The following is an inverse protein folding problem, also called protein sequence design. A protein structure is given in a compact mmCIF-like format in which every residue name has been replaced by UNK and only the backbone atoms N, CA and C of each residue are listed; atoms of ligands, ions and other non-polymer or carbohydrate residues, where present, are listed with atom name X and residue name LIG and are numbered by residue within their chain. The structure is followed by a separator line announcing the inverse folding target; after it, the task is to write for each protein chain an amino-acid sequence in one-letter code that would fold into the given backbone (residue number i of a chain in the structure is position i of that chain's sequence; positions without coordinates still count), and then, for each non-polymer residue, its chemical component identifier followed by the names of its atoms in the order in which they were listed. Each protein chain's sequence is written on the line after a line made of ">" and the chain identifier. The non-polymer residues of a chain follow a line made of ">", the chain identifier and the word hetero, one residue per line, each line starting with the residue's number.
data_IF_360696501483
#
_entry.id   IF_360696501483
#
_cell.length_a   1.000
_cell.length_b   1.000
_cell.length_c   1.000
_cell.angle_alpha   90.00
_cell.angle_beta   90.00
_cell.angle_gamma   90.00
#
_symmetry.space_group_name_H-M   'P 1'
#
loop_
_entity.id
_entity.type
_entity.pdbx_description
1 polymer ?
#
# COMPACT_ATOMS: atom_id res chain seq x y z
N UNK A 1 14.32 14.18 4.87
CA UNK A 1 15.05 13.25 3.91
C UNK A 1 13.79 13.57 2.51
N UNK A 2 14.28 13.46 1.86
CA UNK A 2 13.28 13.29 0.65
C UNK A 2 12.58 12.06 0.22
N UNK A 3 11.79 12.29 -0.94
CA UNK A 3 10.90 11.14 -1.05
C UNK A 3 11.44 10.29 -1.81
N UNK A 4 12.10 10.71 -2.83
CA UNK A 4 13.09 9.81 -3.63
C UNK A 4 13.79 8.78 -3.26
N UNK A 5 14.94 9.02 -2.13
CA UNK A 5 15.29 8.66 -1.54
C UNK A 5 14.87 7.60 -0.63
N UNK A 6 13.57 7.90 0.22
CA UNK A 6 12.82 6.75 0.80
C UNK A 6 11.90 5.67 -0.19
N UNK A 7 11.87 6.16 -1.35
CA UNK A 7 11.56 4.74 -2.29
C UNK A 7 12.78 4.42 -2.14
N UNK A 8 13.67 4.69 -2.90
CA UNK A 8 14.78 3.94 -3.60
C UNK A 8 15.36 2.94 -2.18
N UNK A 9 15.06 3.39 -0.67
CA UNK A 9 15.35 2.71 0.06
C UNK A 9 14.57 1.48 0.67
N UNK A 10 13.05 1.91 0.40
CA UNK A 10 11.83 0.88 0.00
C UNK A 10 12.29 -0.40 -0.51
N UNK A 11 12.44 0.12 -2.17
CA UNK A 11 13.26 -0.44 -3.28
C UNK A 11 14.09 -1.55 -3.15
N UNK A 12 14.99 -1.26 -2.05
CA UNK A 12 16.30 -2.06 -1.96
C UNK A 12 16.25 -2.95 -0.99
N UNK A 13 14.93 -3.36 -0.47
CA UNK A 13 14.64 -4.27 0.70
C UNK A 13 14.28 -5.88 -0.06
N UNK A 14 14.73 -6.90 0.45
CA UNK A 14 14.76 -8.10 -0.01
C UNK A 14 14.97 -8.97 1.81
N UNK A 15 13.48 -10.35 1.50
CA UNK A 15 14.33 -10.96 2.36
C UNK A 15 12.95 -12.20 1.89
N UNK A 16 13.47 -13.18 2.90
CA UNK A 16 12.79 -14.61 2.25
C UNK A 16 11.31 -14.35 2.45
N UNK A 17 10.40 -14.75 1.78
CA UNK A 17 8.79 -15.09 2.08
C UNK A 17 8.14 -13.72 2.27
N UNK A 18 8.95 -12.77 2.05
CA UNK A 18 8.22 -11.48 2.17
C UNK A 18 8.29 -10.91 0.02
N UNK A 19 7.31 -10.15 -0.44
CA UNK A 19 7.34 -9.78 -1.33
C UNK A 19 7.11 -8.35 -1.01
N UNK A 20 7.92 -7.31 -1.86
CA UNK A 20 8.36 -5.77 -2.08
C UNK A 20 7.67 -5.74 -3.31
N UNK A 21 6.19 -4.68 -3.02
CA UNK A 21 5.45 -3.95 -4.00
C UNK A 21 5.83 -3.53 -4.57
N UNK A 22 6.90 -2.53 -4.25
CA UNK A 22 8.03 -1.69 -5.20
C UNK A 22 8.86 -2.10 -5.80
N UNK A 23 9.45 -3.27 -5.93
CA UNK A 23 10.49 -3.84 -6.63
C UNK A 23 9.92 -5.18 -7.36
N UNK A 24 8.94 -5.98 -6.98
CA UNK A 24 9.25 -7.26 -7.29
C UNK A 24 7.97 -7.43 -8.19
N UNK A 25 7.57 -8.13 -9.13
CA UNK A 25 6.21 -8.69 -9.60
C UNK A 25 6.36 -10.20 -9.84
N UNK A 26 4.78 -10.98 -9.43
CA UNK A 26 4.67 -12.19 -9.66
C UNK A 26 3.83 -12.49 -11.45
N UNK A 27 4.19 -12.94 -12.53
CA UNK A 27 4.15 -13.32 -13.44
C UNK A 27 2.71 -14.16 -13.44
N UNK A 28 2.07 -15.01 -12.79
CA UNK A 28 0.93 -15.56 -12.16
C UNK A 28 0.07 -14.44 -11.67
N UNK A 29 -0.43 -13.26 -11.44
CA UNK A 29 -0.96 -12.25 -10.88
C UNK A 29 -0.85 -10.99 -11.16
N UNK A 30 0.51 -10.49 -11.56
CA UNK A 30 0.84 -8.99 -12.10
C UNK A 30 0.39 -9.27 -13.50
N UNK A 31 0.79 -7.48 -14.12
CA UNK A 31 0.46 -7.26 -15.67
C UNK A 31 2.56 -7.44 -15.74
N UNK A 32 3.22 -8.08 -15.01
CA UNK A 32 4.47 -7.88 -15.42
C UNK A 32 5.72 -6.48 -14.64
N UNK A 33 6.63 -6.95 -15.66
CA UNK A 33 7.99 -6.02 -14.73
C UNK A 33 7.12 -4.13 -14.61
N UNK A 34 5.85 -3.29 -15.65
CA UNK A 34 5.17 -2.77 -15.13
C UNK A 34 4.77 -2.24 -13.71
N UNK A 35 4.50 -3.75 -13.11
CA UNK A 35 3.52 -3.40 -12.06
C UNK A 35 4.36 -2.73 -10.65
N UNK A 36 5.67 -3.03 -10.40
CA UNK A 36 6.19 -2.33 -9.20
C UNK A 36 6.73 -0.80 -9.87
N UNK A 37 6.88 -0.62 -10.46
CA UNK A 37 6.74 0.81 -11.18
C UNK A 37 5.38 2.09 -11.10
N UNK A 38 4.69 1.08 -11.69
CA UNK A 38 3.19 1.66 -11.10
C UNK A 38 3.25 2.01 -9.73
N UNK A 39 3.31 0.94 -8.78
CA UNK A 39 2.72 1.11 -7.47
C UNK A 39 3.82 2.12 -6.53
N UNK A 40 5.29 1.99 -7.17
CA UNK A 40 6.21 3.11 -6.70
C UNK A 40 5.87 4.51 -7.20
N UNK A 41 5.24 4.55 -8.52
CA UNK A 41 4.56 6.00 -9.01
C UNK A 41 3.66 6.15 -7.84
N UNK A 42 2.57 5.43 -7.79
CA UNK A 42 1.12 5.97 -7.04
C UNK A 42 1.70 6.04 -5.24
N UNK A 43 2.88 5.34 -4.51
CA UNK A 43 3.43 5.69 -3.67
C UNK A 43 3.93 7.29 -3.27
N UNK A 44 4.82 7.24 -4.53
CA UNK A 44 5.27 8.51 -4.44
C UNK A 44 4.45 9.84 -4.32
N UNK A 45 3.24 9.56 -5.63
CA UNK A 45 1.75 10.47 -5.15
C UNK A 45 1.32 10.82 -3.59
N UNK A 46 0.93 9.52 -3.43
CA UNK A 46 0.63 9.70 -2.21
C UNK A 46 1.05 10.52 -1.14
N UNK A 47 2.59 10.55 -1.36
CA UNK A 47 3.42 11.06 -0.04
C UNK A 47 3.75 12.79 -0.43
N UNK A 48 3.41 12.92 -1.67
CA UNK A 48 3.55 14.12 -2.40
C UNK A 48 2.12 14.91 -1.96
N UNK A 49 0.90 14.20 -2.18
CA UNK A 49 -0.33 14.80 -1.89
C UNK A 49 -0.26 15.23 -0.38
N UNK A 50 0.38 14.52 0.88
CA UNK A 50 0.43 14.37 2.16
C UNK A 50 1.62 14.72 2.81
N UNK A 51 2.39 16.38 2.12
CA UNK A 51 3.23 16.63 2.24
C UNK A 51 3.04 17.90 3.93
N UNK A 52 1.34 18.01 4.14
CA UNK A 52 1.09 18.60 5.57
C UNK A 52 0.61 17.64 5.92
N UNK A 53 0.44 16.37 5.83
CA UNK A 53 0.02 15.48 6.90
C UNK A 53 -0.03 15.39 8.67
N UNK A 54 -1.00 15.64 9.15
CA UNK A 54 -1.26 15.45 10.71
C UNK A 54 -0.92 14.28 11.56
N UNK A 55 -1.19 13.30 10.64
CA UNK A 55 -1.63 12.04 11.42
C UNK A 55 -1.06 11.03 10.55
N UNK A 56 -0.42 9.98 11.50
CA UNK A 56 0.07 8.95 10.95
C UNK A 56 -0.28 7.40 11.51
N UNK A 57 -1.37 6.76 11.01
CA UNK A 57 -1.92 5.45 11.66
C UNK A 57 -1.36 4.44 10.97
N UNK A 58 -0.96 3.58 11.95
CA UNK A 58 -0.22 2.38 11.41
C UNK A 58 -0.62 0.81 12.03
N UNK A 59 -0.46 0.31 11.28
CA UNK A 59 -1.74 -1.33 10.99
C UNK A 59 -0.02 -2.06 11.10
N UNK A 60 -0.43 -3.52 11.26
CA UNK A 60 0.32 -4.54 11.32
C UNK A 60 1.75 -4.36 9.75
N UNK A 61 0.95 -4.93 9.01
CA UNK A 61 1.59 -5.29 7.93
C UNK A 61 0.95 -5.33 6.63
N UNK A 62 1.76 -5.06 5.28
CA UNK A 62 1.09 -5.14 3.57
C UNK A 62 0.44 -6.49 4.18
N UNK A 63 -1.07 -6.36 3.51
CA UNK A 63 -1.51 -7.56 3.01
C UNK A 63 -1.43 -7.45 1.55
N UNK A 64 -1.88 -9.00 0.77
CA UNK A 64 -2.26 -9.30 -0.53
C UNK A 64 -3.38 -8.70 -1.37
N UNK A 65 -4.22 -8.51 -0.55
CA UNK A 65 -5.25 -7.62 -0.38
C UNK A 65 -5.42 -6.66 -1.11
N UNK A 66 -4.67 -5.64 -0.27
CA UNK A 66 -4.52 -4.26 -0.47
C UNK A 66 -3.11 -3.66 -1.29
N UNK A 67 -1.92 -3.18 -0.08
CA UNK A 67 -0.83 -2.50 -0.57
C UNK A 67 -0.32 -3.06 -1.72
N UNK A 68 0.03 -4.88 -1.99
CA UNK A 68 0.61 -5.76 -2.90
C UNK A 68 -0.06 -4.81 -4.04
N UNK A 69 -1.23 -5.07 -4.41
CA UNK A 69 -1.45 -4.38 -5.76
C UNK A 69 -1.32 -3.18 -6.22
N UNK A 70 -1.68 -2.17 -5.01
CA UNK A 70 -2.30 -0.80 -5.06
C UNK A 70 -0.43 0.20 -4.62
N UNK A 71 0.26 -0.82 -4.01
CA UNK A 71 1.74 -0.04 -3.76
C UNK A 71 1.30 1.01 -2.40
N UNK A 72 0.13 0.80 -1.89
CA UNK A 72 0.06 1.89 -0.88
C UNK A 72 -0.94 0.94 0.59
N UNK A 73 -0.31 1.47 1.34
CA UNK A 73 -1.03 1.20 2.71
C UNK A 73 -2.37 0.82 3.36
N UNK A 74 -3.26 -0.18 3.38
CA UNK A 74 -4.68 0.24 3.56
C UNK A 74 -5.55 0.86 2.46
N UNK A 75 -5.07 0.05 1.53
CA UNK A 75 -5.66 1.12 -0.10
C UNK A 75 -5.82 -0.45 -0.52
N UNK A 76 -6.65 -1.09 -1.51
CA UNK A 76 -6.91 -1.51 -2.62
C UNK A 76 -6.73 -1.09 -3.78
N UNK A 77 -6.00 -1.99 -4.61
CA UNK A 77 -6.77 -1.93 -5.88
C UNK A 77 -7.81 -1.44 -6.23
N UNK A 78 -8.79 -1.98 -6.28
CA UNK A 78 -10.60 -1.74 -6.58
C UNK A 78 -10.34 0.25 -5.77
N UNK A 79 -9.94 0.69 -4.69
CA UNK A 79 -10.28 1.88 -4.29
C UNK A 79 -9.29 2.65 -5.52
N UNK A 80 -7.89 2.33 -6.06
CA UNK A 80 -7.27 2.91 -7.14
C UNK A 80 -8.07 2.95 -8.72
N UNK A 81 -9.04 2.38 -8.93
CA UNK A 81 -9.78 1.82 -10.10
C UNK A 81 -10.56 2.32 -10.07
N UNK A 82 -11.24 2.86 -9.17
CA UNK A 82 -12.85 3.60 -8.83
C UNK A 82 -14.21 2.43 -8.50
N UNK A 83 -13.51 1.31 -8.27
CA UNK A 83 -14.38 0.21 -8.18
C UNK A 83 -15.04 0.06 -6.88
N UNK A 84 -14.43 1.18 -5.72
CA UNK A 84 -14.92 0.76 -4.54
C UNK A 84 -15.80 1.46 -4.10
N UNK A 85 -16.84 1.20 -3.69
CA UNK A 85 -18.72 1.75 -3.36
C UNK A 85 -18.30 3.16 -2.84
N UNK A 86 -17.73 3.13 -1.39
CA UNK A 86 -17.43 4.09 -0.24
C UNK A 86 -16.64 4.86 -0.29
N UNK A 87 -15.44 4.52 -1.05
CA UNK A 87 -14.06 5.41 -1.19
C UNK A 87 -13.83 5.97 -2.88
N UNK A 88 -13.50 7.13 -3.05
CA UNK A 88 -13.72 7.52 -3.82
C UNK A 88 -11.87 7.41 -4.35
N UNK A 89 -11.52 7.29 -5.47
CA UNK A 89 -9.95 7.06 -5.74
C UNK A 89 -8.99 8.54 -5.47
N UNK A 90 -9.83 9.11 -6.07
CA UNK A 90 -9.35 10.63 -5.59
C UNK A 90 -8.96 11.22 -4.05
N UNK A 91 -9.48 10.44 -3.52
CA UNK A 91 -9.23 10.96 -2.05
C UNK A 91 -7.67 10.20 -1.18
N UNK A 92 -7.15 9.29 -2.23
CA UNK A 92 -6.18 8.56 -2.20
C UNK A 92 -5.11 9.48 -2.81
N UNK A 93 -5.52 9.48 -4.18
CA UNK A 93 -4.57 10.11 -4.88
C UNK A 93 -4.58 11.49 -5.79
N UNK A 94 -5.70 12.12 -5.56
CA UNK A 94 -6.20 13.53 -6.44
C UNK A 94 -6.13 12.82 -7.82
N UNK A 95 -6.10 13.85 -8.97
CA UNK A 95 -5.94 13.91 -10.70
C UNK A 95 -4.84 13.08 -10.28
N UNK A 96 -5.43 11.71 -10.95
CA UNK A 96 -4.05 10.87 -11.56
C UNK A 96 -4.30 9.64 -12.35
N UNK A 97 -3.02 9.37 -12.60
CA UNK A 97 -3.30 8.37 -13.89
C UNK A 97 -3.89 6.87 -13.17
N UNK A 98 -5.04 6.49 -12.84
CA UNK A 98 -5.06 5.19 -12.21
C UNK A 98 -4.98 4.09 -13.25
N UNK A 99 -3.96 3.01 -13.06
CA UNK A 99 -3.68 2.37 -13.34
C UNK A 99 -3.92 0.67 -12.66
N UNK A 100 -4.29 -0.69 -13.32
CA UNK A 100 -4.17 -1.59 -12.78
C UNK A 100 -2.78 -2.47 -12.65
N UNK A 101 -2.12 -3.25 -11.70
CA UNK A 101 -1.11 -3.75 -11.44
C UNK A 101 -1.82 -5.26 -11.65
N UNK A 102 -2.77 -5.67 -10.92
CA UNK A 102 -3.04 -6.66 -10.98
C UNK A 102 -3.56 -7.40 -12.55
N UNK A 103 -3.08 -8.86 -12.89
CA UNK A 103 -3.50 -8.81 -14.17
C UNK A 103 -5.27 -9.83 -14.47
N UNK A 104 -6.10 -9.04 -15.16
CA UNK A 104 -7.21 -9.54 -15.25
C UNK A 104 -7.26 -10.71 -15.64
N UNK A 105 -6.21 -11.05 -16.48
CA UNK A 105 -6.51 -12.51 -17.56
C UNK A 105 -5.90 -13.51 -16.26
N UNK A 106 -5.32 -13.59 -15.43
CA UNK A 106 -4.64 -14.44 -14.35
C UNK A 106 -5.59 -15.74 -14.31
N UNK A 107 -5.07 -16.80 -13.91
CA UNK A 107 -6.28 -17.62 -13.72
C UNK A 107 -6.17 -17.81 -11.63
N UNK A 108 -5.55 -17.01 -11.04
CA UNK A 108 -5.51 -16.94 -9.70
C UNK A 108 -6.73 -16.08 -8.90
N UNK A 109 -7.21 -14.88 -9.93
CA UNK A 109 -7.66 -14.01 -9.90
C UNK A 109 -10.01 -14.78 -9.64
N UNK A 110 -10.60 -14.36 -9.21
CA UNK A 110 -12.11 -14.54 -9.17
C UNK A 110 -12.57 -13.69 -10.05
N UNK A 111 -13.78 -13.85 -10.59
CA UNK A 111 -14.05 -12.72 -11.28
C UNK A 111 -14.89 -11.23 -10.63
N UNK A 112 -14.84 -11.20 -9.79
CA UNK A 112 -15.14 -9.89 -9.26
C UNK A 112 -13.52 -9.38 -9.03
N UNK A 113 -12.51 -10.07 -8.62
CA UNK A 113 -11.36 -9.17 -8.71
C UNK A 113 -10.50 -8.88 -10.17
N UNK A 114 -11.36 -9.64 -11.03
CA UNK A 114 -11.03 -9.50 -12.39
C UNK A 114 -11.11 -8.54 -12.96
N UNK A 115 -12.27 -8.07 -12.77
CA UNK A 115 -13.32 -7.26 -13.14
C UNK A 115 -13.45 -5.67 -12.17
N UNK A 116 -12.86 -5.94 -11.24
CA UNK A 116 -12.94 -4.56 -10.18
C UNK A 116 -11.45 -4.40 -9.48
N UNK A 117 -10.45 -5.59 -9.41
CA UNK A 117 -9.40 -5.43 -8.81
C UNK A 117 -9.06 -6.17 -7.35
N UNK A 118 -8.87 -5.72 -7.09
CA UNK A 118 -8.56 -6.25 -5.49
C UNK A 118 -9.01 -5.79 -4.39
N UNK A 119 -9.76 -6.19 -3.35
CA UNK A 119 -10.78 -5.83 -2.19
C UNK A 119 -9.91 -5.88 -1.03
N UNK A 120 -9.31 -5.20 -0.25
CA UNK A 120 -9.07 -5.13 1.41
C UNK A 120 -9.50 -4.70 2.29
N UNK A 121 -10.88 -5.82 2.92
CA UNK A 121 -11.46 -5.68 3.85
C UNK A 121 -11.34 -4.20 5.09
N UNK A 122 -10.17 -4.27 5.42
CA UNK A 122 -9.45 -3.41 6.32
C UNK A 122 -9.66 -2.17 6.18
N UNK A 123 -9.31 -1.41 4.00
CA UNK A 123 -9.30 0.07 3.84
C UNK A 123 -11.01 0.41 4.00
N UNK A 124 -11.51 -0.45 3.61
CA UNK A 124 -13.21 -0.04 4.01
C UNK A 124 -13.07 0.36 4.97
N UNK A 125 -12.70 0.02 6.36
CA UNK A 125 -13.51 -0.13 8.11
C UNK A 125 -12.42 1.28 7.92
N UNK A 126 -11.12 1.69 7.70
CA UNK A 126 -10.28 2.87 7.94
C UNK A 126 -10.84 3.83 7.39
N UNK A 127 -11.35 3.56 5.90
CA UNK A 127 -11.36 5.37 5.47
C UNK A 127 -12.48 5.45 5.52
N UNK A 128 -13.60 4.96 5.66
CA UNK A 128 -14.77 5.34 6.05
C UNK A 128 -14.41 5.71 7.53
N UNK A 129 -13.60 5.16 8.77
CA UNK A 129 -13.58 5.94 9.69
C UNK A 129 -13.29 7.23 9.65
N UNK A 130 -12.40 7.33 8.70
CA UNK A 130 -11.33 8.73 8.76
C UNK A 130 -13.32 9.83 7.84
N UNK A 131 -13.58 9.19 7.21
CA UNK A 131 -15.20 10.06 6.65
C UNK A 131 -15.47 10.82 7.81
N UNK A 132 -16.15 9.49 8.14
CA UNK A 132 -17.00 9.61 9.64
C UNK A 132 -16.41 10.71 10.76
N UNK A 133 -15.17 11.11 10.98
CA UNK A 133 -14.60 11.55 11.87
C UNK A 133 -13.96 12.78 11.25
N UNK A 134 -14.87 13.40 9.73
CA UNK A 134 -14.41 14.93 9.40
C UNK A 134 -12.97 14.97 9.05
N UNK A 135 -11.91 13.77 9.27
CA UNK A 135 -10.49 14.00 8.77
C UNK A 135 -10.02 13.95 7.31
N UNK A 136 -10.10 15.25 7.10
CA UNK A 136 -9.53 15.06 5.18
C UNK A 136 -8.42 14.44 5.06
N UNK A 137 -8.78 13.62 3.65
CA UNK A 137 -8.10 12.36 3.38
C UNK A 137 -6.27 12.90 2.96
N UNK A 138 -6.01 13.67 3.04
CA UNK A 138 -4.96 13.99 2.44
C UNK A 138 -3.72 15.09 4.39
N UNK A 139 -4.50 14.85 5.50
CA UNK A 139 -4.30 15.20 6.81
C UNK A 139 -3.75 14.05 7.04
N UNK A 140 -4.42 12.58 6.35
CA UNK A 140 -3.55 11.38 7.15
C UNK A 140 -2.65 10.44 6.06
N UNK A 141 -1.46 9.93 6.48
CA UNK A 141 -1.09 8.56 6.23
C UNK A 141 -1.29 7.73 6.81
N UNK A 142 -1.82 6.31 6.36
CA UNK A 142 -1.68 5.00 6.30
C UNK A 142 -0.39 4.31 6.23
N UNK A 143 -0.07 3.59 6.86
CA UNK A 143 0.83 2.89 6.89
C UNK A 143 1.04 1.42 7.50
N UNK A 144 1.77 1.03 7.27
CA UNK A 144 1.68 -0.49 7.92
C UNK A 144 3.73 -0.54 8.56
N UNK A 145 3.48 -0.85 10.04
CA UNK A 145 4.91 -1.15 10.47
C UNK A 145 5.64 -1.89 9.95
N UNK A 146 5.30 -2.99 9.40
CA UNK A 146 6.00 -3.90 8.56
C UNK A 146 5.64 -3.20 7.12
N UNK A 147 6.17 -2.21 5.96
CA UNK A 147 5.60 -1.79 5.41
C UNK A 147 5.80 -2.74 3.70
N UNK A 148 6.33 -4.27 3.84
CA UNK A 148 6.36 -5.30 2.71
C UNK A 148 5.25 -6.07 3.03
N UNK A 149 5.06 -7.52 1.94
CA UNK A 149 3.88 -8.16 2.17
C UNK A 149 4.84 -9.94 2.72
N UNK A 150 4.24 -10.13 4.05
CA UNK A 150 4.90 -11.08 4.05
C UNK A 150 3.91 -12.52 3.95
N UNK A 151 4.42 -13.48 3.40
CA UNK A 151 3.65 -14.53 2.68
C UNK A 151 3.73 -16.08 3.25
N UNK A 152 2.97 -16.98 3.15
CA UNK A 152 3.16 -17.90 3.15
C UNK A 152 3.98 -18.83 2.42
N UNK A 153 4.95 -19.90 2.37
CA UNK A 153 5.61 -20.61 1.50
C UNK A 153 4.95 -21.49 0.62
N UNK A 154 5.25 -20.78 -0.87
CA UNK A 154 4.54 -21.35 -1.64
C UNK A 154 2.95 -20.53 -1.90
N UNK A 155 2.75 -19.97 -1.84
CA UNK A 155 1.01 -19.11 -1.63
C UNK A 155 1.58 -17.75 -1.10
N UNK A 156 1.92 -16.90 -2.32
CA UNK A 156 2.20 -15.40 -2.69
C UNK A 156 0.81 -14.91 -2.28
N UNK A 157 -0.53 -15.11 -2.60
CA UNK A 157 -1.54 -14.73 -2.24
C UNK A 157 -2.10 -15.07 -1.23
N UNK A 158 -1.15 -14.69 0.15
CA UNK A 158 -1.55 -15.49 1.09
C UNK A 158 -0.98 -13.78 2.52
N UNK A 159 -1.60 -14.00 3.41
CA UNK A 159 -0.92 -13.52 4.56
C UNK A 159 -0.35 -14.15 5.94
N UNK A 160 0.96 -13.81 6.31
CA UNK A 160 1.66 -14.46 7.34
C UNK A 160 1.76 -12.83 7.99
N UNK A 161 1.44 -13.27 10.07
CA UNK A 161 2.24 -12.23 10.37
C UNK A 161 3.78 -12.07 10.70
N UNK A 162 4.32 -11.05 10.78
CA UNK A 162 5.77 -10.79 10.25
C UNK A 162 6.09 -11.42 11.63
N UNK A 163 7.78 -11.67 11.32
CA UNK A 163 8.45 -12.06 12.39
C UNK A 163 9.56 -11.12 13.18
N UNK A 164 9.61 -11.06 14.64
CA UNK A 164 10.16 -9.81 14.96
C UNK A 164 11.23 -8.93 14.91
N UNK A 165 11.84 -9.54 14.01
CA UNK A 165 13.09 -8.95 13.24
C UNK A 165 12.62 -8.37 11.65
N UNK A 166 11.39 -8.87 11.64
CA UNK A 166 11.06 -7.81 10.04
C UNK A 166 9.88 -6.73 10.70
N UNK A 167 10.06 -6.61 12.00
CA UNK A 167 9.18 -5.33 12.94
C UNK A 167 10.04 -4.45 13.25
N UNK A 168 11.40 -5.01 13.15
CA UNK A 168 12.50 -4.18 13.73
C UNK A 168 13.00 -3.33 12.63
N UNK A 169 13.00 -4.21 11.47
CA UNK A 169 13.59 -3.22 10.16
C UNK A 169 12.17 -2.26 9.82
N UNK A 170 10.59 -2.86 9.64
CA UNK A 170 9.73 -1.84 9.76
C UNK A 170 9.96 -0.74 10.34
N UNK A 171 10.35 -0.72 11.79
CA UNK A 171 10.72 0.38 12.69
C UNK A 171 11.58 1.38 12.11
N UNK A 172 12.23 0.93 11.63
CA UNK A 172 13.48 1.83 11.00
C UNK A 172 12.61 2.51 9.26
N UNK A 173 11.76 2.00 8.79
CA UNK A 173 10.83 3.13 7.80
C UNK A 173 9.66 3.94 8.48
N UNK A 174 9.66 3.54 9.29
CA UNK A 174 8.22 4.47 9.95
C UNK A 174 9.47 5.45 10.70
N UNK A 175 10.37 5.64 10.90
CA UNK A 175 11.55 6.24 11.12
C UNK A 175 11.56 7.47 10.13
N UNK A 176 11.89 6.88 9.31
CA UNK A 176 12.49 7.19 8.47
C UNK A 176 11.32 7.76 7.67
N UNK A 177 10.10 7.20 7.70
CA UNK A 177 8.44 8.47 7.15
C UNK A 177 8.58 9.63 8.37
N UNK A 178 8.51 9.52 9.80
CA UNK A 178 8.78 10.48 10.30
C UNK A 178 9.77 11.52 10.09
N UNK A 179 10.77 11.56 9.72
CA UNK A 179 11.74 12.33 9.43
C UNK A 179 11.57 13.00 7.69
N UNK A 180 10.83 12.28 7.21
CA UNK A 180 10.17 13.03 5.71
C UNK A 180 9.21 13.72 5.99
N UNK A 181 8.14 13.43 6.90
CA UNK A 181 6.77 14.39 7.72
C UNK A 181 6.95 14.58 9.07
N UNK A 182 7.84 15.59 9.76
CA UNK A 182 8.12 15.77 11.12
C UNK A 182 6.68 15.88 12.14
N UNK A 183 6.41 15.70 12.75
CA UNK A 183 5.46 16.76 13.71
C UNK A 183 4.15 15.88 13.39
N UNK A 184 3.77 14.89 12.83
CA UNK A 184 2.37 13.97 12.83
C UNK A 184 2.47 12.88 14.00
N UNK A 185 1.10 12.83 14.18
CA UNK A 185 0.94 12.45 16.07
C UNK A 185 0.64 10.76 15.24
N UNK A 186 1.09 10.20 16.11
CA UNK A 186 0.92 8.62 15.71
C UNK A 186 -0.65 8.26 16.63
N UNK A 187 -1.14 7.57 15.61
CA UNK A 187 -2.11 6.59 15.98
C UNK A 187 -1.81 4.84 15.48
N UNK A 188 -2.05 3.81 16.71
CA UNK A 188 -2.21 2.63 16.36
C UNK A 188 -2.84 1.87 17.14
#
# INVERSE_FOLDING_TARGET
>A
MEINTFLEKLQSYQSPLVFNPWREYDTSCDIGAEAPVIRSANLRRYLELRQNAHYLFIAEALGYQGGHFSGIAITSERIILGNHPDVEQKSVLGEWDYRRTSDAQSQLLNNTQKLKGFNEPTDTVVWNALNRHGLASFDVILWNIFPFHPYKEGKLLTNRTPMTSELDVGIEYAKMLLELRPGMRIVA
#
